data_IF_602274223534
#
_entry.id   IF_602274223534
#
_cell.length_a   1.000
_cell.length_b   1.000
_cell.length_c   1.000
_cell.angle_alpha   90.00
_cell.angle_beta   90.00
_cell.angle_gamma   90.00
#
_symmetry.space_group_name_H-M   'P 1'
#
loop_
_entity.id
_entity.type
_entity.pdbx_description
1 polymer ?
#
# COMPACT_ATOMS: atom_id res chain seq x y z
N UNK A 1 -7.81 30.85 -67.01
CA UNK A 1 -8.26 31.88 -66.27
C UNK A 1 -9.77 31.91 -65.96
N UNK A 2 -10.49 31.01 -65.94
CA UNK A 2 -11.79 30.82 -65.88
C UNK A 2 -11.61 30.06 -65.08
N UNK A 3 -10.94 28.73 -64.78
CA UNK A 3 -11.08 27.14 -64.24
C UNK A 3 -10.48 27.60 -63.22
N UNK A 4 -8.87 28.44 -63.21
CA UNK A 4 -8.19 29.18 -61.90
C UNK A 4 -9.44 30.02 -60.80
N UNK A 5 -10.42 31.02 -61.64
CA UNK A 5 -10.89 31.91 -60.61
C UNK A 5 -12.03 30.56 -60.23
N UNK A 6 -12.42 29.69 -60.39
CA UNK A 6 -12.99 28.63 -60.03
C UNK A 6 -13.04 28.21 -58.50
N UNK A 7 -11.47 27.56 -58.87
CA UNK A 7 -10.71 26.77 -57.94
C UNK A 7 -10.44 27.67 -56.74
N UNK A 8 -9.64 28.66 -56.75
CA UNK A 8 -9.67 29.89 -55.51
C UNK A 8 -10.86 30.21 -55.14
N UNK A 9 -12.24 30.24 -55.81
CA UNK A 9 -12.99 30.50 -55.12
C UNK A 9 -13.94 29.30 -54.34
N UNK A 10 -13.83 28.24 -54.71
CA UNK A 10 -14.14 27.26 -53.92
C UNK A 10 -12.99 27.00 -52.81
N UNK A 11 -12.03 26.67 -52.80
CA UNK A 11 -10.56 27.09 -51.74
C UNK A 11 -11.02 27.87 -50.59
N UNK A 12 -11.90 29.07 -51.18
CA UNK A 12 -12.29 30.55 -50.33
C UNK A 12 -13.24 29.58 -49.47
N UNK A 13 -13.93 29.38 -49.74
CA UNK A 13 -15.66 29.03 -48.98
C UNK A 13 -15.67 27.85 -48.23
N UNK A 14 -14.25 26.72 -48.94
CA UNK A 14 -13.99 25.89 -47.85
C UNK A 14 -13.37 26.25 -46.63
N UNK A 15 -11.89 26.68 -46.92
CA UNK A 15 -11.45 27.44 -46.12
C UNK A 15 -12.22 28.39 -44.71
N UNK A 16 -13.42 29.58 -45.19
CA UNK A 16 -14.60 29.77 -44.12
C UNK A 16 -15.04 29.05 -43.40
N UNK A 17 -15.27 27.58 -44.53
CA UNK A 17 -16.30 26.62 -43.48
C UNK A 17 -15.59 25.96 -42.39
N UNK A 18 -14.34 25.72 -43.08
CA UNK A 18 -13.23 25.30 -41.56
C UNK A 18 -13.15 26.34 -40.45
N UNK A 19 -13.00 27.32 -41.21
CA UNK A 19 -12.58 28.56 -40.19
C UNK A 19 -13.72 28.72 -38.93
N UNK A 20 -15.16 28.50 -39.73
CA UNK A 20 -16.38 28.65 -38.87
C UNK A 20 -16.48 27.15 -37.98
N UNK A 21 -16.08 26.25 -38.65
CA UNK A 21 -16.33 25.19 -37.81
C UNK A 21 -15.27 24.79 -36.75
N UNK A 22 -14.25 25.05 -36.62
CA UNK A 22 -12.98 25.75 -35.66
C UNK A 22 -13.63 26.72 -34.88
N UNK A 23 -13.57 27.76 -35.15
CA UNK A 23 -14.23 28.93 -34.17
C UNK A 23 -15.57 28.53 -33.92
N UNK A 24 -16.64 27.93 -33.92
CA UNK A 24 -17.85 27.27 -33.60
C UNK A 24 -17.67 26.36 -32.40
N UNK A 25 -16.70 25.27 -32.81
CA UNK A 25 -16.09 24.58 -31.74
C UNK A 25 -15.37 24.93 -30.72
N UNK A 26 -15.01 26.18 -30.74
CA UNK A 26 -14.26 27.06 -29.72
C UNK A 26 -15.14 27.45 -28.91
N UNK A 27 -16.63 28.46 -29.39
CA UNK A 27 -17.59 28.86 -28.74
C UNK A 27 -18.09 27.88 -27.52
N UNK A 28 -17.95 26.43 -28.37
CA UNK A 28 -19.22 25.42 -27.88
C UNK A 28 -18.42 24.72 -26.35
N UNK A 29 -17.16 25.31 -26.24
CA UNK A 29 -16.45 24.48 -25.49
C UNK A 29 -16.19 24.83 -24.12
N UNK A 30 -16.98 26.69 -24.14
CA UNK A 30 -16.53 27.56 -22.63
C UNK A 30 -18.18 27.44 -22.22
N UNK A 31 -18.50 26.56 -21.97
CA UNK A 31 -19.99 26.39 -21.63
C UNK A 31 -19.97 26.14 -19.71
N UNK A 32 -18.85 25.33 -20.37
CA UNK A 32 -18.40 24.40 -17.98
C UNK A 32 -17.21 24.61 -17.90
N UNK A 33 -16.77 24.66 -16.61
CA UNK A 33 -15.44 24.37 -16.26
C UNK A 33 -15.32 23.10 -15.80
N UNK A 34 -14.05 23.03 -15.98
CA UNK A 34 -14.17 21.41 -15.48
C UNK A 34 -12.84 21.07 -15.11
N UNK A 35 -13.01 20.66 -13.76
CA UNK A 35 -11.97 20.58 -12.34
C UNK A 35 -11.52 18.90 -12.27
N UNK A 36 -10.61 18.45 -13.02
CA UNK A 36 -10.22 16.93 -12.09
C UNK A 36 -9.14 16.98 -11.44
N UNK A 37 -9.41 16.10 -10.40
CA UNK A 37 -8.68 15.65 -9.43
C UNK A 37 -8.19 14.28 -9.44
N UNK A 38 -7.24 13.83 -10.28
CA UNK A 38 -6.94 12.41 -10.46
C UNK A 38 -5.41 12.47 -10.18
N UNK A 39 -5.13 10.55 -9.86
CA UNK A 39 -3.29 10.26 -10.12
C UNK A 39 -2.98 10.73 -11.26
N UNK A 40 -1.84 11.29 -11.11
CA UNK A 40 -0.50 11.57 -12.07
C UNK A 40 0.09 10.04 -12.63
N UNK A 41 -0.07 9.53 -12.27
CA UNK A 41 0.61 7.97 -12.66
C UNK A 41 -0.27 6.76 -12.13
N UNK A 42 0.31 5.60 -12.68
CA UNK A 42 -0.54 4.70 -12.49
C UNK A 42 0.77 3.49 -12.60
N UNK A 43 0.47 2.01 -12.07
CA UNK A 43 0.89 0.47 -12.48
C UNK A 43 0.07 -0.82 -12.15
N UNK A 44 0.58 -1.62 -12.56
CA UNK A 44 0.09 -2.71 -11.54
C UNK A 44 -0.35 -2.78 -10.58
N UNK A 45 0.58 -2.06 -9.44
CA UNK A 45 0.37 -2.20 -7.57
C UNK A 45 -0.74 -1.63 -7.91
N UNK A 46 -1.65 -0.18 -8.39
CA UNK A 46 -2.28 0.83 -8.41
C UNK A 46 -3.71 -0.30 -9.05
N UNK A 47 -3.48 -0.56 -10.11
CA UNK A 47 -5.05 -1.21 -10.36
C UNK A 47 -5.21 -2.44 -9.54
N UNK A 48 -4.18 -4.02 -9.64
CA UNK A 48 -4.41 -4.48 -8.39
C UNK A 48 -4.68 -4.11 -7.01
N UNK A 49 -4.66 -3.20 -6.41
CA UNK A 49 -5.34 -2.91 -5.26
C UNK A 49 -6.63 -1.53 -5.59
N UNK A 50 -7.19 -1.36 -6.27
CA UNK A 50 -8.26 -0.77 -6.75
C UNK A 50 -8.52 0.11 -6.60
N UNK A 51 -7.36 1.11 -6.74
CA UNK A 51 -6.72 2.29 -6.35
C UNK A 51 -8.00 3.52 -7.18
N UNK A 52 -8.57 4.30 -6.64
CA UNK A 52 -9.19 5.09 -7.89
C UNK A 52 -8.22 5.94 -8.59
N UNK A 53 -8.40 6.01 -10.20
CA UNK A 53 -7.98 7.32 -10.49
C UNK A 53 -8.18 8.41 -11.04
N UNK A 54 -9.39 8.80 -10.50
CA UNK A 54 -9.95 9.39 -10.58
C UNK A 54 -10.79 9.91 -9.75
N UNK A 55 -10.25 10.54 -8.65
CA UNK A 55 -10.91 11.56 -7.21
C UNK A 55 -12.02 11.93 -6.83
N UNK A 56 -12.00 13.30 -7.88
CA UNK A 56 -13.24 13.96 -7.82
C UNK A 56 -13.08 14.54 -9.35
N UNK A 57 -14.11 14.91 -10.03
CA UNK A 57 -14.74 15.85 -11.30
C UNK A 57 -15.85 16.54 -10.95
N UNK A 58 -15.57 18.00 -11.09
CA UNK A 58 -16.03 19.35 -10.75
C UNK A 58 -16.02 19.65 -12.14
N UNK A 59 -17.55 19.47 -12.18
CA UNK A 59 -18.39 20.71 -13.63
C UNK A 59 -19.03 21.99 -13.05
N UNK A 60 -18.67 23.21 -13.61
CA UNK A 60 -19.29 24.09 -13.49
C UNK A 60 -20.11 24.71 -14.25
N UNK A 61 -21.32 24.57 -14.35
CA UNK A 61 -22.35 25.36 -15.66
C UNK A 61 -22.02 26.45 -15.62
N UNK A 62 -21.15 27.44 -16.84
CA UNK A 62 -21.30 28.99 -16.68
C UNK A 62 -22.24 29.69 -17.54
N UNK A 63 -23.23 28.98 -18.30
CA UNK A 63 -24.13 29.59 -18.84
C UNK A 63 -25.38 30.05 -17.81
N UNK A 64 -26.14 30.73 -18.36
CA UNK A 64 -27.83 31.40 -17.77
C UNK A 64 -28.45 30.41 -18.28
N UNK A 65 -28.40 29.20 -18.27
CA UNK A 65 -28.96 28.00 -18.82
C UNK A 65 -28.75 26.94 -17.87
N UNK A 66 -29.99 26.25 -17.54
CA UNK A 66 -29.65 24.69 -17.19
C UNK A 66 -29.31 23.67 -18.40
N UNK A 67 -28.17 23.23 -17.89
CA UNK A 67 -27.34 22.17 -19.01
C UNK A 67 -28.23 20.52 -18.70
N UNK A 68 -29.20 20.03 -19.54
CA UNK A 68 -29.28 18.60 -19.44
C UNK A 68 -28.96 17.79 -20.07
N UNK A 69 -29.60 16.29 -19.61
CA UNK A 69 -28.80 15.21 -20.33
C UNK A 69 -27.77 14.63 -20.39
N UNK A 70 -27.00 15.23 -19.28
CA UNK A 70 -25.43 15.38 -19.95
C UNK A 70 -25.29 13.60 -19.76
N UNK A 71 -23.92 13.59 -20.32
CA UNK A 71 -23.38 12.52 -20.40
C UNK A 71 -21.73 12.91 -20.26
N UNK A 72 -21.13 12.12 -19.46
CA UNK A 72 -19.50 12.41 -18.97
C UNK A 72 -18.72 10.91 -19.21
N UNK A 73 -18.23 11.04 -20.47
CA UNK A 73 -17.23 9.54 -21.68
C UNK A 73 -16.02 9.69 -20.66
N UNK A 74 -15.36 9.13 -20.56
CA UNK A 74 -13.67 8.68 -19.80
C UNK A 74 -13.17 7.32 -20.66
N UNK A 75 -12.44 8.22 -21.53
CA UNK A 75 -11.54 7.20 -22.05
C UNK A 75 -9.98 7.41 -22.21
N UNK A 76 -9.27 6.27 -22.45
CA UNK A 76 -7.43 6.16 -22.03
C UNK A 76 -7.26 5.84 -23.21
N UNK A 77 -5.72 6.46 -23.86
CA UNK A 77 -4.79 6.78 -24.34
C UNK A 77 -3.41 6.01 -23.78
N UNK A 78 -2.66 4.71 -24.34
CA UNK A 78 -3.48 4.03 -25.09
C UNK A 78 -4.57 3.26 -23.99
N UNK A 79 -5.21 2.71 -24.87
CA UNK A 79 -6.61 1.90 -24.04
C UNK A 79 -5.91 0.58 -22.77
N UNK A 80 -5.76 1.86 -21.83
CA UNK A 80 -5.32 0.87 -20.28
C UNK A 80 -6.59 0.70 -19.73
N UNK A 81 -7.59 0.78 -20.34
CA UNK A 81 -8.51 0.99 -18.98
C UNK A 81 -9.74 1.13 -20.00
N UNK A 82 -11.25 0.96 -18.88
CA UNK A 82 -12.46 1.11 -20.07
C UNK A 82 -13.61 1.88 -18.87
N UNK A 83 -13.76 2.83 -19.38
CA UNK A 83 -15.53 3.39 -17.64
C UNK A 83 -16.68 3.51 -18.77
N UNK A 84 -17.56 3.26 -17.78
CA UNK A 84 -18.48 3.32 -18.23
C UNK A 84 -19.28 4.76 -18.21
N UNK A 85 -20.31 4.86 -19.08
CA UNK A 85 -20.75 6.61 -19.28
C UNK A 85 -21.30 6.79 -17.71
N UNK A 86 -21.26 8.22 -17.60
CA UNK A 86 -22.08 8.64 -16.38
C UNK A 86 -23.03 9.67 -16.89
N UNK A 87 -24.60 9.37 -16.70
CA UNK A 87 -25.90 10.72 -16.75
C UNK A 87 -25.84 11.10 -15.56
N UNK A 88 -25.90 12.24 -16.57
CA UNK A 88 -26.10 13.10 -14.91
C UNK A 88 -27.43 14.18 -15.41
N UNK A 89 -28.98 14.14 -15.19
CA UNK A 89 -29.87 14.67 -15.43
C UNK A 89 -30.00 16.04 -15.81
N UNK A 90 -29.25 17.03 -14.91
CA UNK A 90 -29.14 18.46 -14.71
C UNK A 90 -28.06 19.03 -13.95
N UNK A 91 -27.33 20.29 -14.74
CA UNK A 91 -26.26 21.15 -13.94
C UNK A 91 -27.28 22.54 -14.15
N UNK A 92 -27.60 23.10 -13.26
CA UNK A 92 -28.51 24.55 -13.06
C UNK A 92 -27.99 25.41 -13.46
N UNK A 93 -28.23 26.42 -14.12
CA UNK A 93 -27.59 27.63 -14.53
C UNK A 93 -26.82 28.21 -13.81
N UNK A 94 -25.61 28.54 -14.02
CA UNK A 94 -24.54 29.12 -13.07
C UNK A 94 -24.30 28.10 -11.83
N UNK A 95 -24.79 26.96 -12.08
CA UNK A 95 -24.52 25.84 -10.42
C UNK A 95 -23.38 24.87 -10.78
N UNK A 96 -23.14 24.11 -10.17
CA UNK A 96 -21.89 23.34 -9.89
C UNK A 96 -22.72 21.73 -9.35
N UNK A 97 -21.44 20.57 -10.26
CA UNK A 97 -22.06 19.15 -9.39
C UNK A 97 -20.22 18.87 -9.23
N UNK A 98 -20.62 17.83 -8.38
CA UNK A 98 -19.53 16.98 -8.03
C UNK A 98 -19.47 15.51 -8.20
N UNK A 99 -18.42 14.87 -8.72
CA UNK A 99 -18.71 13.12 -9.13
C UNK A 99 -17.48 12.92 -8.79
N UNK A 100 -17.65 11.83 -7.77
CA UNK A 100 -16.67 11.33 -7.08
C UNK A 100 -16.76 9.31 -7.52
N UNK A 101 -17.50 9.09 -8.07
CA UNK A 101 -17.55 7.88 -8.12
C UNK A 101 -17.53 7.12 -9.91
N UNK A 102 -16.34 7.01 -10.22
CA UNK A 102 -15.99 6.71 -11.61
C UNK A 102 -15.50 4.97 -12.05
N UNK A 103 -16.60 4.50 -12.30
CA UNK A 103 -16.19 2.74 -12.70
C UNK A 103 -15.17 2.60 -13.92
N UNK A 104 -14.01 3.22 -13.77
CA UNK A 104 -12.58 3.15 -14.56
C UNK A 104 -12.24 1.79 -14.15
N UNK A 105 -12.57 0.76 -14.82
CA UNK A 105 -12.41 -0.71 -14.87
C UNK A 105 -10.52 -0.43 -15.87
N UNK A 106 -9.24 -0.45 -14.74
CA UNK A 106 -8.14 -0.96 -14.88
C UNK A 106 -7.67 -2.56 -16.13
N UNK A 107 -7.32 -2.24 -16.91
CA UNK A 107 -6.69 -3.95 -17.83
C UNK A 107 -5.49 -4.61 -17.27
N UNK A 108 -6.11 -5.70 -15.84
CA UNK A 108 -4.41 -6.20 -15.44
C UNK A 108 -3.64 -6.54 -16.42
N UNK A 109 -4.12 -7.05 -17.57
CA UNK A 109 -3.23 -7.87 -18.62
C UNK A 109 -2.89 -6.70 -19.21
N UNK A 110 -3.19 -5.28 -19.66
CA UNK A 110 -2.05 -4.57 -20.18
C UNK A 110 -1.01 -3.91 -19.14
N UNK A 111 -1.48 -4.04 -17.75
CA UNK A 111 0.38 -3.40 -16.80
C UNK A 111 1.06 -5.10 -16.55
N UNK A 112 0.44 -6.28 -17.41
CA UNK A 112 1.31 -6.93 -16.89
C UNK A 112 2.26 -7.17 -17.68
N UNK A 113 2.32 -6.73 -19.25
CA UNK A 113 3.10 -6.81 -20.12
C UNK A 113 4.21 -5.51 -20.12
N UNK A 114 3.82 -4.54 -19.15
CA UNK A 114 4.43 -3.59 -19.15
C UNK A 114 6.16 -3.48 -18.56
N UNK A 115 6.88 -3.72 -19.39
CA UNK A 115 8.24 -3.53 -18.90
C UNK A 115 8.87 -1.97 -18.93
N UNK A 116 8.53 -0.95 -20.11
CA UNK A 116 8.82 0.31 -19.69
C UNK A 116 7.63 1.19 -19.32
N UNK A 117 8.11 2.52 -18.64
CA UNK A 117 7.24 3.66 -18.74
C UNK A 117 6.91 4.11 -19.90
N UNK A 118 5.41 4.46 -19.76
CA UNK A 118 4.79 4.92 -21.23
C UNK A 118 4.30 6.46 -20.75
N UNK A 119 3.92 7.43 -21.68
CA UNK A 119 3.27 8.85 -21.38
C UNK A 119 2.02 7.94 -22.27
N UNK A 120 1.08 8.63 -21.38
CA UNK A 120 -0.60 8.01 -21.36
C UNK A 120 -1.23 9.50 -21.36
N UNK A 121 -2.93 9.44 -21.46
CA UNK A 121 -4.19 10.20 -21.63
C UNK A 121 -5.15 9.43 -21.03
N UNK A 122 -5.68 10.04 -20.06
CA UNK A 122 -7.39 10.13 -19.60
C UNK A 122 -7.75 11.18 -20.87
N UNK A 123 -8.83 11.05 -21.64
CA UNK A 123 -9.50 11.89 -22.12
C UNK A 123 -11.24 12.11 -21.49
N UNK A 124 -11.50 13.03 -21.45
CA UNK A 124 -12.81 13.41 -20.47
C UNK A 124 -13.81 14.10 -21.84
N UNK A 125 -15.01 13.14 -22.26
CA UNK A 125 -15.74 14.54 -22.82
C UNK A 125 -16.85 14.34 -22.40
N UNK A 126 -17.75 15.40 -22.32
CA UNK A 126 -18.93 15.79 -21.97
C UNK A 126 -19.58 16.61 -22.87
N UNK A 127 -20.86 15.31 -23.18
CA UNK A 127 -22.26 16.26 -23.86
C UNK A 127 -23.29 16.36 -22.92
N UNK A 128 -24.02 17.31 -23.10
CA UNK A 128 -25.28 17.71 -23.51
C UNK A 128 -26.56 17.77 -24.06
N UNK A 129 -27.58 17.15 -24.02
CA UNK A 129 -28.86 16.84 -24.76
C UNK A 129 -27.68 16.61 -26.40
N UNK A 130 -27.16 15.44 -25.90
CA UNK A 130 -26.22 14.92 -27.02
C UNK A 130 -25.22 15.75 -28.34
N UNK A 131 -25.07 17.58 -27.85
CA UNK A 131 -23.80 18.26 -28.38
C UNK A 131 -23.06 17.96 -27.24
N UNK A 132 -21.61 18.07 -27.73
CA UNK A 132 -20.70 17.71 -27.22
C UNK A 132 -20.30 19.94 -26.52
N UNK A 133 -20.09 19.35 -25.21
CA UNK A 133 -19.66 20.98 -24.48
C UNK A 133 -18.37 20.98 -24.09
N UNK A 134 -17.77 19.76 -24.19
CA UNK A 134 -16.60 19.73 -23.31
C UNK A 134 -15.34 18.83 -23.61
N UNK A 135 -14.27 18.99 -24.34
CA UNK A 135 -13.23 18.10 -24.42
C UNK A 135 -12.26 18.32 -24.14
N UNK A 136 -11.66 17.86 -23.09
CA UNK A 136 -10.18 17.75 -22.50
C UNK A 136 -9.42 16.30 -22.50
N UNK A 137 -7.92 16.49 -22.58
CA UNK A 137 -6.98 15.13 -22.17
C UNK A 137 -6.24 15.44 -20.84
N UNK A 138 -6.34 14.63 -20.04
CA UNK A 138 -5.30 15.08 -18.73
C UNK A 138 -4.23 13.84 -18.53
N UNK A 139 -2.87 14.41 -19.01
CA UNK A 139 -1.71 13.24 -18.86
C UNK A 139 -1.50 12.68 -17.78
N UNK A 140 -1.35 11.03 -18.32
CA UNK A 140 -0.76 10.37 -17.41
C UNK A 140 0.11 9.57 -17.69
N UNK A 141 0.82 9.32 -15.92
CA UNK A 141 2.27 7.78 -16.44
C UNK A 141 1.75 6.72 -16.49
N UNK A 142 1.98 5.94 -17.00
CA UNK A 142 1.99 4.28 -16.85
C UNK A 142 3.66 3.76 -17.14
N UNK A 143 3.55 3.29 -15.39
CA UNK A 143 4.37 2.90 -15.38
C UNK A 143 4.94 1.47 -15.61
N UNK A 144 5.65 0.66 -15.69
CA UNK A 144 6.52 -0.88 -15.76
C UNK A 144 5.57 -1.33 -14.66
N UNK A 145 5.62 -2.91 -14.55
CA UNK A 145 5.33 -3.53 -14.09
C UNK A 145 6.17 -3.50 -12.50
N UNK A 146 7.17 -3.21 -12.57
CA UNK A 146 8.27 -3.46 -11.64
C UNK A 146 8.60 -1.94 -11.06
N UNK A 147 7.47 -0.94 -11.41
CA UNK A 147 7.66 0.04 -10.70
C UNK A 147 6.99 0.71 -9.69
N UNK A 148 7.65 1.58 -8.72
CA UNK A 148 6.78 2.33 -8.05
C UNK A 148 6.81 3.62 -8.17
N UNK A 149 5.72 3.84 -7.56
CA UNK A 149 5.13 5.60 -8.21
C UNK A 149 5.90 6.50 -7.26
N UNK A 150 6.35 6.23 -6.55
CA UNK A 150 7.34 7.19 -5.46
C UNK A 150 6.54 7.67 -4.43
N UNK A 151 6.99 8.80 -3.75
CA UNK A 151 6.53 9.43 -2.21
C UNK A 151 5.60 10.46 -2.56
N UNK A 152 5.52 10.87 -3.91
CA UNK A 152 4.12 11.58 -3.59
C UNK A 152 2.68 11.16 -4.57
N UNK A 153 3.29 9.97 -4.83
CA UNK A 153 1.63 9.47 -5.30
C UNK A 153 1.44 7.73 -4.76
N UNK A 154 0.61 7.95 -3.40
CA UNK A 154 0.57 6.56 -2.45
C UNK A 154 1.71 5.80 -2.42
N UNK A 155 2.21 6.61 -1.75
CA UNK A 155 3.76 5.77 -1.03
C UNK A 155 3.49 4.42 -0.33
N UNK A 156 2.34 4.21 0.44
CA UNK A 156 2.31 3.18 1.11
C UNK A 156 2.09 1.93 -0.09
N UNK A 157 2.00 2.40 -1.42
CA UNK A 157 1.91 1.30 -2.47
C UNK A 157 3.14 0.16 -2.69
N UNK A 158 4.70 1.00 -2.33
CA UNK A 158 5.78 0.62 -2.06
C UNK A 158 5.57 -0.97 -1.38
N UNK A 159 4.89 -1.38 -0.39
CA UNK A 159 4.42 -2.61 0.33
C UNK A 159 4.06 -3.38 -0.55
N UNK A 160 3.07 -3.23 -1.61
CA UNK A 160 2.77 -4.51 -2.89
C UNK A 160 4.30 -5.20 -3.48
N UNK A 161 5.34 -4.35 -3.57
CA UNK A 161 5.95 -4.96 -4.18
C UNK A 161 7.41 -6.17 -3.04
N UNK A 162 6.90 -5.97 -1.66
CA UNK A 162 7.34 -6.73 -0.68
C UNK A 162 6.41 -8.36 -1.03
N UNK A 163 7.40 -8.87 -1.12
CA UNK A 163 6.25 -9.91 -1.71
C UNK A 163 6.93 -11.33 -1.13
N UNK A 164 6.03 -11.91 0.36
CA UNK A 164 6.88 -12.71 1.34
C UNK A 164 6.62 -13.90 0.87
N UNK A 165 6.02 -14.73 0.00
CA UNK A 165 5.81 -15.61 -0.62
C UNK A 165 6.22 -16.37 -1.76
N UNK A 166 6.73 -15.29 -2.59
CA UNK A 166 7.70 -15.90 -3.57
C UNK A 166 8.88 -16.62 -3.38
N UNK A 167 8.87 -17.50 -4.51
CA UNK A 167 9.67 -18.85 -4.49
C UNK A 167 11.04 -18.29 -4.25
N UNK A 168 11.73 -17.44 -4.36
CA UNK A 168 13.06 -17.03 -3.99
C UNK A 168 13.20 -16.77 -2.14
N UNK A 169 11.97 -16.29 -1.23
CA UNK A 169 12.36 -16.05 -0.10
C UNK A 169 12.54 -17.55 0.18
N UNK A 170 12.07 -18.59 0.04
CA UNK A 170 12.07 -19.83 0.61
C UNK A 170 13.28 -20.48 1.06
N UNK A 171 14.29 -20.60 0.30
CA UNK A 171 15.59 -20.92 0.44
C UNK A 171 16.04 -20.23 1.71
N UNK A 172 15.85 -18.84 1.42
CA UNK A 172 16.62 -17.31 2.40
C UNK A 172 16.48 -17.82 4.01
N UNK A 173 15.17 -17.72 4.07
CA UNK A 173 13.94 -18.82 5.30
C UNK A 173 14.82 -19.62 5.62
N UNK A 174 14.90 -20.31 4.90
CA UNK A 174 15.20 -22.66 5.62
C UNK A 174 16.80 -22.23 6.00
N UNK A 175 17.56 -21.25 5.42
CA UNK A 175 19.10 -20.93 5.26
C UNK A 175 19.24 -20.11 6.92
N UNK A 176 18.03 -19.35 7.25
CA UNK A 176 18.13 -18.46 8.38
C UNK A 176 17.55 -19.18 9.59
N UNK A 177 16.63 -20.32 9.57
CA UNK A 177 16.58 -21.25 10.44
C UNK A 177 18.08 -22.09 10.74
N UNK A 178 18.29 -22.19 9.59
CA UNK A 178 19.00 -23.59 10.47
C UNK A 178 20.51 -22.62 10.74
N UNK A 179 20.81 -20.98 10.93
CA UNK A 179 21.79 -20.27 11.33
C UNK A 179 21.19 -20.03 12.90
N UNK A 180 19.71 -19.60 12.73
CA UNK A 180 19.11 -19.52 14.50
C UNK A 180 19.13 -20.53 15.30
N UNK A 181 18.98 -21.82 14.68
CA UNK A 181 19.53 -23.26 15.36
C UNK A 181 20.67 -24.05 15.83
N UNK A 182 21.49 -22.79 15.02
CA UNK A 182 22.94 -22.78 15.26
C UNK A 182 23.39 -22.07 16.61
N UNK A 183 22.82 -21.09 16.47
CA UNK A 183 23.18 -19.91 17.75
C UNK A 183 22.19 -20.09 18.92
N UNK A 184 21.36 -21.02 18.86
CA UNK A 184 19.86 -20.32 19.81
C UNK A 184 19.62 -22.11 20.46
N UNK A 185 20.34 -22.98 19.41
CA UNK A 185 19.81 -24.76 19.84
C UNK A 185 18.35 -24.97 19.39
N UNK A 186 17.13 -23.66 18.91
CA UNK A 186 16.02 -23.70 18.49
C UNK A 186 16.19 -23.01 16.96
N UNK A 187 16.11 -24.02 15.57
CA UNK A 187 15.82 -23.38 14.60
C UNK A 187 14.40 -22.78 14.05
N UNK A 188 13.26 -22.54 15.39
CA UNK A 188 11.92 -22.02 14.75
C UNK A 188 11.89 -20.68 14.48
N UNK A 189 11.44 -20.41 13.39
CA UNK A 189 11.00 -18.92 13.08
C UNK A 189 9.59 -19.06 13.74
N UNK A 190 9.26 -18.57 14.87
CA UNK A 190 8.32 -18.39 15.88
C UNK A 190 7.78 -17.18 16.03
N UNK A 191 7.95 -15.95 15.06
CA UNK A 191 7.50 -14.76 14.96
C UNK A 191 7.71 -14.15 16.58
N UNK A 192 6.60 -13.69 16.60
CA UNK A 192 6.51 -13.31 18.31
C UNK A 192 5.58 -14.08 19.57
N UNK A 193 5.55 -15.32 19.10
CA UNK A 193 5.42 -16.38 20.29
C UNK A 193 5.89 -16.70 21.14
N UNK A 194 7.24 -16.32 21.31
CA UNK A 194 8.35 -16.55 22.42
C UNK A 194 7.72 -15.29 23.32
N UNK A 195 7.23 -14.05 23.19
CA UNK A 195 6.63 -13.14 23.66
C UNK A 195 8.19 -12.14 24.33
N UNK A 196 9.26 -12.37 23.92
CA UNK A 196 10.56 -11.81 23.86
C UNK A 196 11.20 -10.80 23.11
N UNK A 197 11.39 -9.65 22.88
CA UNK A 197 12.11 -8.82 21.58
C UNK A 197 13.36 -9.61 21.44
N UNK A 198 14.13 -9.85 22.40
CA UNK A 198 15.44 -10.37 22.35
C UNK A 198 15.20 -11.86 20.76
N UNK A 199 14.29 -12.63 21.14
CA UNK A 199 14.06 -14.02 20.19
C UNK A 199 13.41 -13.25 18.84
N UNK A 200 13.11 -12.08 18.39
CA UNK A 200 12.62 -11.84 17.35
C UNK A 200 13.60 -11.30 16.85
N UNK A 201 14.56 -10.47 17.61
CA UNK A 201 15.58 -9.99 17.36
C UNK A 201 16.76 -10.89 16.76
N UNK A 202 16.92 -11.78 17.37
CA UNK A 202 17.43 -12.85 16.65
C UNK A 202 16.91 -13.65 15.26
N UNK A 203 15.55 -13.46 14.91
CA UNK A 203 14.98 -14.34 13.73
C UNK A 203 15.39 -13.10 12.93
N UNK A 204 15.67 -11.54 13.26
CA UNK A 204 15.83 -10.99 12.04
C UNK A 204 17.44 -11.14 11.82
N UNK A 205 18.23 -11.05 12.99
CA UNK A 205 19.94 -11.47 12.54
C UNK A 205 20.20 -12.43 11.73
N UNK A 206 19.60 -13.57 12.15
CA UNK A 206 19.63 -15.04 11.26
C UNK A 206 19.31 -14.64 9.89
N UNK A 207 18.14 -13.90 9.23
CA UNK A 207 17.81 -13.23 8.15
C UNK A 207 18.67 -12.46 7.60
N UNK A 208 18.81 -11.49 8.21
CA UNK A 208 20.44 -10.70 7.58
C UNK A 208 21.14 -11.76 7.33
N UNK A 209 22.01 -12.48 8.15
CA UNK A 209 22.94 -13.47 7.82
C UNK A 209 22.33 -14.43 6.64
N UNK A 210 21.62 -14.70 6.34
CA UNK A 210 21.18 -15.48 5.10
C UNK A 210 21.42 -15.29 3.88
N UNK A 211 20.58 -13.68 4.00
CA UNK A 211 20.79 -12.72 3.04
C UNK A 211 22.28 -12.00 2.50
N UNK A 212 23.37 -12.00 3.60
CA UNK A 212 24.69 -11.36 3.56
C UNK A 212 25.66 -12.65 2.83
N UNK A 213 24.61 -14.20 3.04
CA UNK A 213 25.68 -15.08 2.96
C UNK A 213 25.59 -14.99 0.72
N UNK A 214 24.31 -14.83 0.48
CA UNK A 214 24.04 -14.71 -1.04
C UNK A 214 24.92 -13.67 -1.81
N UNK A 215 25.68 -13.29 -1.55
CA UNK A 215 26.93 -12.73 -1.83
C UNK A 215 26.75 -11.36 -3.22
N UNK A 216 25.56 -10.65 -2.07
CA UNK A 216 24.39 -9.89 -3.50
C UNK A 216 25.33 -8.48 -3.90
N UNK A 217 25.84 -8.11 -5.12
CA UNK A 217 26.74 -6.74 -5.16
C UNK A 217 25.43 -5.50 -5.53
N UNK A 218 26.24 -4.22 -4.69
CA UNK A 218 25.77 -2.91 -4.44
C UNK A 218 25.53 -2.50 -5.84
N UNK A 219 24.51 -2.28 -6.08
CA UNK A 219 23.87 -1.17 -7.57
C UNK A 219 24.01 0.08 -6.86
N UNK A 220 25.26 1.51 -7.41
CA UNK A 220 24.90 2.14 -6.79
C UNK A 220 23.82 3.01 -8.20
N UNK A 221 22.65 3.10 -8.35
CA UNK A 221 21.98 4.00 -9.00
C UNK A 221 21.47 5.09 -8.48
N UNK A 222 21.38 6.28 -9.09
CA UNK A 222 20.80 7.60 -8.83
C UNK A 222 19.30 7.10 -8.37
N UNK A 223 18.99 7.65 -7.11
CA UNK A 223 17.44 7.45 -6.67
C UNK A 223 16.65 8.49 -7.07
N UNK A 224 15.49 7.97 -7.94
CA UNK A 224 14.69 8.90 -8.06
C UNK A 224 13.07 8.14 -7.65
N UNK A 225 12.91 7.82 -6.86
CA UNK A 225 12.02 7.79 -5.98
C UNK A 225 11.22 9.20 -5.67
N UNK A 226 11.67 9.79 -5.15
CA UNK A 226 11.44 11.41 -4.85
C UNK A 226 10.68 11.92 -5.77
N UNK A 227 11.46 11.80 -6.90
CA UNK A 227 10.45 13.07 -8.33
C UNK A 227 9.62 12.64 -9.28
N UNK A 228 9.91 11.10 -9.34
CA UNK A 228 9.26 10.32 -10.78
C UNK A 228 9.19 9.04 -10.72
N UNK A 229 9.17 8.09 -8.73
CA UNK A 229 9.01 7.00 -8.66
C UNK A 229 10.09 5.93 -9.32
N UNK A 230 10.53 4.86 -8.32
CA UNK A 230 11.73 4.10 -8.77
C UNK A 230 11.28 2.60 -9.39
N UNK A 231 11.95 1.95 -10.48
CA UNK A 231 12.34 1.08 -10.92
C UNK A 231 12.83 0.18 -9.81
N UNK A 232 12.37 -1.21 -9.11
CA UNK A 232 12.71 -1.84 -8.56
C UNK A 232 12.68 -3.36 -8.50
N UNK A 233 14.07 -4.06 -8.08
CA UNK A 233 14.37 -5.48 -8.69
C UNK A 233 13.19 -6.25 -7.49
N UNK A 234 13.11 -7.21 -7.94
CA UNK A 234 11.83 -8.18 -7.04
C UNK A 234 12.91 -9.25 -6.46
N UNK A 235 12.41 -9.60 -5.77
CA UNK A 235 13.29 -10.91 -5.21
C UNK A 235 13.80 -12.25 -6.03
N UNK A 236 12.87 -12.37 -6.80
CA UNK A 236 13.38 -13.55 -8.15
C UNK A 236 14.68 -12.61 -8.95
N UNK A 237 14.75 -11.53 -9.35
CA UNK A 237 15.53 -10.53 -10.15
C UNK A 237 16.97 -10.35 -9.62
N UNK A 238 16.99 -10.43 -7.82
CA UNK A 238 18.08 -9.76 -7.02
C UNK A 238 18.78 -10.89 -6.81
N UNK A 239 17.85 -12.13 -6.44
CA UNK A 239 18.65 -13.46 -6.32
C UNK A 239 19.12 -14.31 -7.47
N UNK A 240 18.85 -13.80 -8.97
CA UNK A 240 19.16 -14.44 -10.10
C UNK A 240 20.38 -13.24 -10.74
N UNK A 241 20.45 -11.87 -10.16
CA UNK A 241 21.30 -11.11 -10.98
C UNK A 241 21.99 -11.17 -9.79
N UNK A 242 22.52 -11.18 -8.85
CA UNK A 242 23.34 -11.34 -7.45
C UNK A 242 23.22 -9.52 -7.13
N UNK A 243 22.56 -8.55 -7.81
CA UNK A 243 22.72 -7.16 -8.08
C UNK A 243 21.72 -6.74 -7.03
N UNK A 244 21.82 -5.43 -6.52
CA UNK A 244 20.46 -4.71 -5.42
C UNK A 244 20.99 -3.60 -5.40
N UNK A 245 20.10 -2.75 -5.53
CA UNK A 245 19.99 -1.06 -5.11
C UNK A 245 20.17 -1.33 -3.20
N UNK A 246 19.60 -0.01 -2.18
CA UNK A 246 19.24 0.22 -1.02
C UNK A 246 17.89 -0.20 -0.93
N UNK A 247 17.08 0.14 -2.07
CA UNK A 247 15.73 -0.04 -1.82
C UNK A 247 15.41 -1.69 -2.36
N UNK A 248 16.14 -2.18 -3.67
CA UNK A 248 15.62 -3.71 -3.34
C UNK A 248 16.24 -4.74 -2.42
N UNK A 249 17.19 -4.23 -1.69
CA UNK A 249 17.43 -4.55 -0.30
C UNK A 249 16.89 -4.56 0.60
N UNK A 250 16.00 -3.59 0.76
CA UNK A 250 15.06 -3.22 1.60
C UNK A 250 14.05 -3.95 1.51
N UNK A 251 13.53 -3.73 0.18
CA UNK A 251 12.48 -4.67 -0.18
C UNK A 251 12.86 -6.42 0.40
N UNK A 252 13.99 -6.48 -0.46
CA UNK A 252 14.11 -8.16 0.11
C UNK A 252 14.42 -8.35 1.75
N UNK A 253 14.73 -7.94 2.25
CA UNK A 253 14.82 -8.12 3.45
C UNK A 253 13.27 -8.47 4.65
N UNK A 254 12.75 -7.27 4.18
CA UNK A 254 11.24 -6.84 4.57
C UNK A 254 10.20 -8.08 3.97
N UNK A 255 10.34 -8.50 2.72
CA UNK A 255 9.68 -9.54 2.25
C UNK A 255 9.99 -11.17 3.04
N UNK A 256 11.54 -11.25 3.43
CA UNK A 256 11.96 -12.25 4.37
C UNK A 256 11.35 -11.92 5.74
N UNK A 257 11.53 -11.03 6.21
CA UNK A 257 10.92 -10.91 7.47
C UNK A 257 9.03 -11.12 7.64
N UNK A 258 8.58 -10.42 6.67
CA UNK A 258 7.23 -10.64 6.55
C UNK A 258 6.55 -12.20 6.30
N UNK A 259 7.49 -13.63 5.79
CA UNK A 259 6.98 -14.68 5.38
C UNK A 259 7.39 -15.42 6.85
N UNK A 260 7.94 -14.76 7.68
CA UNK A 260 8.40 -15.04 8.48
C UNK A 260 6.98 -14.80 9.96
N UNK A 261 6.34 -14.03 9.14
CA UNK A 261 5.13 -13.09 9.83
C UNK A 261 5.67 -12.07 11.09
N UNK A 262 6.64 -11.67 10.92
CA UNK A 262 7.13 -10.59 11.66
C UNK A 262 6.35 -8.69 10.49
N UNK A 263 6.32 -7.80 11.60
CA UNK A 263 5.78 -6.71 11.08
C UNK A 263 6.83 -5.69 10.44
N UNK A 264 7.19 -5.96 9.57
CA UNK A 264 7.76 -5.23 8.39
C UNK A 264 7.90 -3.63 8.86
N UNK A 265 9.02 -3.27 8.08
CA UNK A 265 8.75 -1.72 8.35
C UNK A 265 9.94 -1.21 7.12
N UNK A 266 9.83 -0.25 5.89
CA UNK A 266 10.57 0.65 5.08
C UNK A 266 10.88 1.80 5.62
N UNK A 267 11.96 2.17 5.39
CA UNK A 267 12.30 3.77 6.21
C UNK A 267 13.40 4.40 4.62
N UNK A 268 12.89 5.40 4.42
CA UNK A 268 13.19 6.24 3.27
C UNK A 268 13.64 7.49 3.95
N UNK A 269 14.75 8.07 3.60
CA UNK A 269 15.28 9.16 3.75
C UNK A 269 15.95 9.57 2.58
N UNK A 270 16.46 10.93 2.31
CA UNK A 270 16.99 11.80 1.84
C UNK A 270 18.00 10.57 0.42
N UNK A 271 17.80 10.48 -0.38
CA UNK A 271 18.11 9.33 -1.29
C UNK A 271 18.55 8.09 -1.32
N UNK A 272 18.33 7.50 -0.24
CA UNK A 272 18.65 6.20 0.70
C UNK A 272 17.33 5.19 0.97
N UNK A 273 17.27 4.17 1.04
CA UNK A 273 16.32 3.58 2.05
C UNK A 273 16.76 1.99 2.73
N UNK A 274 16.33 1.74 3.58
CA UNK A 274 16.53 0.89 4.80
C UNK A 274 15.43 0.17 5.37
N UNK A 275 15.16 -0.79 6.12
CA UNK A 275 14.29 -1.73 6.32
C UNK A 275 14.49 -2.36 8.38
N UNK A 276 13.48 -2.57 8.68
CA UNK A 276 13.30 -2.87 10.25
C UNK A 276 11.82 -4.28 10.57
N UNK A 277 11.49 -4.26 11.59
CA UNK A 277 10.68 -4.71 12.11
C UNK A 277 10.12 -4.40 13.53
N UNK A 278 8.73 -4.50 14.08
CA UNK A 278 8.48 -4.42 15.51
C UNK A 278 9.02 -6.02 15.96
N UNK A 279 9.91 -5.45 16.89
CA UNK A 279 9.91 -6.87 17.92
C UNK A 279 8.44 -6.91 19.45
N UNK A 280 8.30 -6.49 19.08
CA UNK A 280 6.63 -6.71 19.36
C UNK A 280 5.57 -6.46 18.29
N UNK A 281 4.13 -7.28 18.32
CA UNK A 281 3.17 -7.53 17.27
C UNK A 281 2.71 -6.29 17.95
N UNK A 282 3.11 -5.31 17.14
CA UNK A 282 2.61 -3.67 17.16
C UNK A 282 2.42 -3.29 15.81
N UNK A 283 1.80 -1.99 15.52
CA UNK A 283 1.45 -1.56 13.95
C UNK A 283 1.54 -0.25 14.38
N UNK A 284 2.03 0.76 13.67
CA UNK A 284 1.80 2.38 13.92
C UNK A 284 0.15 2.11 13.03
N UNK A 285 -0.61 3.39 13.35
CA UNK A 285 -2.04 3.90 13.45
C UNK A 285 -2.04 4.16 11.49
N UNK A 286 -1.07 4.80 11.14
CA UNK A 286 -1.19 4.97 9.75
C UNK A 286 -0.39 3.94 8.88
N UNK A 287 -0.12 3.48 7.46
CA UNK A 287 0.59 2.97 6.82
C UNK A 287 2.22 3.74 6.38
N UNK A 288 1.73 4.94 6.86
CA UNK A 288 3.02 5.95 6.14
C UNK A 288 3.03 6.78 7.62
N UNK A 289 4.06 6.77 8.19
CA UNK A 289 4.43 7.94 9.11
C UNK A 289 5.59 8.81 8.53
N UNK A 290 5.12 10.37 8.74
CA UNK A 290 6.62 11.21 8.42
C UNK A 290 6.89 11.95 9.83
N UNK A 291 6.37 11.26 10.79
CA UNK A 291 7.21 11.98 12.02
C UNK A 291 8.61 11.07 12.40
N UNK A 292 10.12 11.50 12.21
CA UNK A 292 10.66 10.99 12.82
C UNK A 292 10.93 10.42 14.10
N UNK A 293 10.58 10.97 15.22
CA UNK A 293 10.56 11.02 16.61
C UNK A 293 9.45 10.06 16.87
N UNK A 294 8.33 9.53 15.79
CA UNK A 294 7.92 8.30 16.46
C UNK A 294 8.67 6.46 16.42
N UNK A 295 9.75 7.12 15.17
CA UNK A 295 10.63 6.00 15.15
C UNK A 295 11.36 5.64 16.32
N UNK A 296 12.31 7.18 16.65
CA UNK A 296 13.75 7.23 17.49
C UNK A 296 13.23 7.01 18.57
N UNK A 297 11.50 6.98 19.03
CA UNK A 297 11.41 6.52 20.47
C UNK A 297 11.48 5.35 20.76
N UNK A 298 11.10 4.38 20.22
CA UNK A 298 10.58 3.09 19.48
C UNK A 298 12.13 1.90 19.56
N UNK A 299 13.09 3.13 18.98
CA UNK A 299 14.52 2.72 18.91
C UNK A 299 14.86 2.93 19.97
N UNK A 300 14.84 3.48 20.67
CA UNK A 300 15.36 4.18 21.72
C UNK A 300 15.73 3.38 22.50
N UNK A 301 17.31 2.71 23.87
CA UNK A 301 17.58 2.30 24.72
C UNK A 301 16.55 2.20 25.76
N UNK A 302 16.03 0.99 26.27
CA UNK A 302 15.09 0.85 26.87
C UNK A 302 14.06 0.45 26.90
N UNK A 303 13.70 0.84 25.61
CA UNK A 303 12.25 0.38 24.96
C UNK A 303 12.29 -0.75 23.81
N UNK A 304 13.02 -0.85 22.96
CA UNK A 304 13.44 -1.20 22.13
C UNK A 304 12.09 -2.31 20.91
N UNK A 305 11.20 -1.09 20.69
CA UNK A 305 9.99 -1.90 20.16
C UNK A 305 10.24 -2.10 18.73
N UNK A 306 11.38 -1.66 17.75
CA UNK A 306 11.80 -1.41 16.87
C UNK A 306 12.91 -1.86 16.49
N UNK A 307 13.35 -2.57 16.03
CA UNK A 307 14.88 -2.57 15.46
C UNK A 307 14.88 -2.21 13.85
N UNK A 308 15.84 -1.13 13.44
CA UNK A 308 16.13 -0.96 12.22
C UNK A 308 17.36 -1.40 12.00
N UNK A 309 17.51 -1.76 10.68
CA UNK A 309 18.71 -2.36 9.96
C UNK A 309 19.58 -1.64 8.52
N UNK A 310 20.26 -1.06 8.77
CA UNK A 310 20.89 -0.79 7.25
C UNK A 310 21.53 -1.91 6.19
N UNK A 311 20.51 -2.08 5.01
CA UNK A 311 20.61 -3.09 4.57
C UNK A 311 21.57 -3.42 3.40
N UNK A 312 22.20 -2.62 3.21
CA UNK A 312 23.26 -2.60 1.77
C UNK A 312 24.48 -3.08 2.88
N UNK A 313 24.34 -3.14 4.16
CA UNK A 313 25.60 -4.07 5.04
C UNK A 313 25.36 -5.48 4.56
N UNK A 314 24.52 -5.59 3.86
CA UNK A 314 24.50 -7.17 3.59
C UNK A 314 25.03 -7.82 2.22
N UNK A 315 25.29 -6.35 1.15
CA UNK A 315 25.78 -6.21 0.10
C UNK A 315 27.39 -7.06 0.40
N UNK A 316 27.57 -7.67 -0.81
CA UNK A 316 29.27 -8.08 -1.01
C UNK A 316 30.25 -6.92 -0.45
N UNK A 317 31.36 -7.64 0.10
CA UNK A 317 32.55 -6.56 0.62
C UNK A 317 32.00 -5.95 1.09
N UNK A 318 30.88 -5.44 2.36
CA UNK A 318 30.32 -5.15 3.33
C UNK A 318 30.98 -6.25 4.90
N UNK A 319 31.88 -5.83 5.60
CA UNK A 319 31.99 -6.99 6.81
C UNK A 319 31.65 -6.61 7.75
N UNK A 320 30.04 -5.83 7.57
CA UNK A 320 29.54 -5.50 8.81
C UNK A 320 28.77 -6.70 9.50
N UNK A 321 28.21 -6.96 10.89
CA UNK A 321 27.58 -7.67 11.60
C UNK A 321 25.96 -7.00 11.82
N UNK A 322 25.08 -7.55 11.67
CA UNK A 322 23.60 -7.30 12.20
C UNK A 322 23.77 -6.31 13.11
N UNK A 323 24.26 -6.25 14.25
CA UNK A 323 24.60 -4.75 15.64
C UNK A 323 25.43 -3.56 14.92
N UNK A 324 26.07 -3.49 14.00
CA UNK A 324 26.81 -2.17 13.65
C UNK A 324 25.55 -2.51 12.27
N UNK A 325 25.17 -2.98 11.21
CA UNK A 325 23.98 -2.19 9.86
C UNK A 325 22.80 -1.65 11.09
N UNK A 326 22.42 -2.19 12.59
CA UNK A 326 21.57 -1.67 13.17
C UNK A 326 22.08 -0.19 13.63
N UNK A 327 23.68 0.24 14.42
CA UNK A 327 23.77 1.13 14.58
C UNK A 327 23.98 2.37 13.54
N UNK A 328 24.41 1.61 12.30
CA UNK A 328 24.47 2.27 11.32
C UNK A 328 22.54 2.83 10.53
N UNK A 329 22.11 2.57 10.63
CA UNK A 329 20.33 2.30 10.27
C UNK A 329 19.53 3.58 11.43
N UNK A 330 20.19 3.52 12.71
CA UNK A 330 20.41 4.02 14.32
C UNK A 330 20.48 5.78 13.92
N UNK A 331 21.84 5.37 13.16
CA UNK A 331 23.11 6.85 12.84
C UNK A 331 22.13 7.83 11.40
N UNK A 332 21.72 7.23 10.92
CA UNK A 332 20.83 7.70 9.67
C UNK A 332 19.61 8.33 10.27
N UNK A 333 18.89 7.92 10.95
CA UNK A 333 17.93 8.96 11.98
C UNK A 333 18.53 9.78 12.49
N UNK A 334 19.34 9.88 13.28
CA UNK A 334 19.84 10.82 14.03
C UNK A 334 20.01 12.13 13.37
N UNK A 335 20.26 12.90 12.04
CA UNK A 335 19.79 13.68 11.30
C UNK A 335 18.33 13.60 11.15
N UNK A 336 17.34 13.78 11.58
CA UNK A 336 16.04 13.97 11.00
C UNK A 336 15.58 14.58 10.04
N UNK A 337 16.36 15.85 9.78
CA UNK A 337 16.77 16.51 8.71
C UNK A 337 16.47 15.29 7.31
N UNK A 338 16.85 14.38 7.13
CA UNK A 338 16.99 13.49 6.15
C UNK A 338 16.22 12.32 6.33
N UNK A 339 15.17 12.70 7.22
CA UNK A 339 14.26 11.32 7.14
C UNK A 339 12.84 11.95 6.24
N UNK A 340 12.53 11.02 5.24
CA UNK A 340 11.40 11.44 4.69
C UNK A 340 9.95 10.45 5.14
N UNK A 341 9.96 9.23 5.14
CA UNK A 341 8.83 8.69 5.47
C UNK A 341 9.40 6.98 5.82
N UNK A 342 8.34 6.77 6.99
CA UNK A 342 8.44 5.12 6.73
C UNK A 342 7.28 4.19 6.80
N UNK A 343 7.35 3.24 5.91
CA UNK A 343 6.09 2.44 5.94
C UNK A 343 5.82 1.15 6.91
N UNK A 344 4.49 1.42 7.31
CA UNK A 344 4.16 -0.01 8.05
C UNK A 344 3.58 -1.02 7.21
N UNK A 345 4.28 -2.26 6.71
CA UNK A 345 4.22 -3.01 6.25
C UNK A 345 2.88 -3.79 6.45
N UNK A 346 2.58 -4.13 7.55
CA UNK A 346 1.50 -4.93 8.10
C UNK A 346 0.48 -3.89 8.46
N UNK A 347 0.19 -2.62 8.42
CA UNK A 347 -0.76 -1.53 8.30
C UNK A 347 -0.95 -1.26 7.30
N UNK A 348 -0.15 -1.23 6.21
CA UNK A 348 -0.30 -1.49 4.56
C UNK A 348 -1.42 -2.24 4.29
N UNK A 349 -0.77 -3.69 4.97
CA UNK A 349 -1.96 -4.84 4.61
C UNK A 349 -3.08 -4.70 5.00
N UNK A 350 -3.45 -4.03 6.14
CA UNK A 350 -4.91 -3.76 6.64
C UNK A 350 -5.27 -2.36 6.16
N UNK A 351 -4.82 -2.09 5.33
CA UNK A 351 -5.35 -0.96 4.18
C UNK A 351 -5.86 -1.41 3.41
N UNK A 352 -5.19 -2.67 2.79
CA UNK A 352 -6.03 -3.11 1.56
C UNK A 352 -5.13 -3.49 0.91
N UNK A 353 -3.74 -3.05 1.08
CA UNK A 353 -2.15 -2.87 0.42
C UNK A 353 -2.25 -4.39 -0.30
N UNK A 354 -2.16 -5.32 -1.64
CA UNK A 354 -1.83 -6.78 -1.75
C UNK A 354 -0.55 -6.68 -2.50
N UNK A 355 0.40 -7.71 -2.10
CA UNK A 355 1.44 -8.07 -3.02
C UNK A 355 1.09 -7.99 -4.08
N UNK A 356 2.08 -7.45 -5.23
CA UNK A 356 2.28 -8.04 -7.19
C UNK A 356 2.45 -9.74 -6.90
N UNK A 357 1.86 -10.38 -8.06
CA UNK A 357 1.74 -11.78 -7.92
C UNK A 357 3.11 -11.81 -8.69
N UNK A 358 3.68 -12.95 -8.70
CA UNK A 358 4.72 -13.31 -9.46
C UNK A 358 4.51 -12.87 -10.93
N UNK A 359 4.92 -13.08 -11.93
CA UNK A 359 4.94 -13.12 -13.53
C UNK A 359 5.88 -13.60 -13.89
N UNK A 360 5.83 -14.44 -14.83
CA UNK A 360 6.34 -15.77 -15.77
C UNK A 360 6.43 -15.14 -17.13
N UNK A 361 7.74 -15.37 -17.94
CA UNK A 361 7.70 -14.82 -19.31
C UNK A 361 7.46 -16.26 -19.94
N UNK A 362 6.81 -16.38 -21.12
CA UNK A 362 5.82 -17.40 -21.83
C UNK A 362 6.15 -17.08 -23.16
N UNK A 363 7.36 -17.73 -23.98
CA UNK A 363 7.60 -17.15 -25.01
C UNK A 363 7.94 -15.58 -24.98
N UNK A 364 6.86 -14.74 -25.17
CA UNK A 364 7.26 -13.26 -25.73
C UNK A 364 6.02 -12.53 -24.97
N UNK A 365 5.08 -13.01 -24.20
CA UNK A 365 4.44 -12.83 -23.03
C UNK A 365 4.38 -13.06 -21.82
N UNK A 366 4.00 -11.72 -20.81
CA UNK A 366 4.16 -12.01 -19.55
C UNK A 366 2.54 -12.66 -19.23
N UNK A 367 2.64 -13.73 -18.22
CA UNK A 367 1.76 -13.49 -17.48
C UNK A 367 1.70 -13.85 -15.89
N UNK A 368 0.97 -13.60 -15.44
CA UNK A 368 0.72 -13.81 -13.65
C UNK A 368 0.72 -15.38 -13.09
N UNK A 369 2.01 -15.58 -12.98
CA UNK A 369 1.58 -16.95 -12.10
C UNK A 369 0.91 -17.04 -11.36
N UNK A 370 -0.45 -17.92 -11.70
CA UNK A 370 -1.51 -18.27 -11.29
C UNK A 370 -0.81 -20.17 -10.64
N UNK A 371 -0.46 -20.18 -9.65
CA UNK A 371 -0.43 -21.33 -9.39
C UNK A 371 -1.27 -21.45 -8.30
N UNK A 372 -2.87 -22.05 -9.62
CA UNK A 372 -3.50 -23.13 -8.73
C UNK A 372 -2.73 -23.52 -7.80
N UNK A 373 -3.05 -23.90 -6.66
CA UNK A 373 -2.69 -24.62 -5.11
C UNK A 373 -3.14 -25.68 -5.70
N UNK A 374 -2.78 -26.80 -6.85
CA UNK A 374 -3.01 -27.79 -7.51
C UNK A 374 -2.19 -28.47 -6.09
N UNK A 375 -2.79 -28.56 -4.84
CA UNK A 375 -2.65 -29.55 -4.10
C UNK A 375 -2.71 -31.09 -4.86
N UNK A 376 -1.33 -31.46 -5.19
CA UNK A 376 -1.98 -32.90 -5.38
C UNK A 376 -2.41 -33.51 -3.69
N UNK A 377 -3.07 -33.77 -3.46
CA UNK A 377 -3.47 -34.59 -2.98
C UNK A 377 -2.27 -35.89 -2.26
N UNK A 378 -1.49 -35.35 -1.31
CA UNK A 378 -0.25 -36.03 -0.99
C UNK A 378 -1.40 -37.25 -0.46
N UNK A 379 -1.19 -38.60 -1.17
CA UNK A 379 -1.85 -39.40 -0.40
C UNK A 379 -1.54 -39.35 0.65
N UNK A 380 -2.44 -39.36 1.73
CA UNK A 380 -3.04 -39.44 3.05
C UNK A 380 -2.78 -40.92 3.59
N UNK A 381 -1.48 -41.09 3.70
CA UNK A 381 -1.41 -43.03 4.00
C UNK A 381 -1.69 -43.56 4.86
N UNK A 382 -2.02 -42.50 5.96
CA UNK A 382 -3.23 -42.83 7.26
C UNK A 382 -3.95 -42.01 7.36
N UNK A 383 -5.61 -42.89 7.84
CA UNK A 383 -6.42 -41.77 8.63
C UNK A 383 -5.67 -41.40 10.25
N UNK A 384 -5.96 -40.25 10.70
CA UNK A 384 -5.66 -39.94 11.89
C UNK A 384 -6.53 -40.27 12.23
N UNK A 385 -6.36 -41.79 13.54
CA UNK A 385 -7.49 -42.10 14.72
C UNK A 385 -8.17 -41.45 14.90
N UNK A 386 -10.03 -41.75 14.58
CA UNK A 386 -10.50 -40.38 15.32
C UNK A 386 -10.65 -40.17 16.17
N UNK A 387 -10.49 -39.07 17.09
CA UNK A 387 -10.30 -38.77 18.32
C UNK A 387 -12.05 -38.41 19.00
N UNK A 388 -12.74 -39.27 19.60
CA UNK A 388 -13.88 -39.50 19.50
C UNK A 388 -14.22 -38.25 20.97
N UNK A 389 -14.60 -36.88 20.68
CA UNK A 389 -14.21 -35.98 21.64
C UNK A 389 -15.35 -36.48 22.95
N UNK A 390 -16.13 -37.20 22.84
CA UNK A 390 -16.78 -37.62 24.26
C UNK A 390 -15.93 -38.76 24.55
N UNK A 391 -15.06 -39.78 24.37
CA UNK A 391 -14.18 -40.79 25.12
C UNK A 391 -13.88 -40.11 26.34
N UNK A 392 -14.70 -40.23 27.53
CA UNK A 392 -14.14 -39.67 28.91
C UNK A 392 -13.60 -40.76 29.73
N UNK A 393 -13.08 -41.76 28.88
CA UNK A 393 -12.49 -43.14 29.72
C UNK A 393 -11.15 -42.78 29.81
N UNK A 394 -10.67 -41.72 29.68
CA UNK A 394 -8.97 -41.44 30.09
C UNK A 394 -8.89 -40.78 30.99
N UNK A 395 -7.97 -40.78 31.88
CA UNK A 395 -7.74 -39.97 32.85
C UNK A 395 -7.21 -38.51 33.12
N UNK A 396 -6.48 -38.45 31.45
CA UNK A 396 -5.40 -37.12 30.87
C UNK A 396 -7.21 -36.84 30.17
N UNK A 397 -7.71 -36.93 29.80
CA UNK A 397 -9.15 -36.29 29.36
C UNK A 397 -9.70 -35.46 30.47
N UNK A 398 -10.12 -36.17 31.16
CA UNK A 398 -10.92 -35.71 32.50
C UNK A 398 -10.13 -34.52 33.02
N UNK A 399 -8.71 -34.47 33.00
CA UNK A 399 -7.81 -33.44 33.33
C UNK A 399 -8.13 -32.07 32.32
N UNK A 400 -8.00 -32.55 31.45
CA UNK A 400 -8.01 -31.22 30.16
C UNK A 400 -9.22 -30.80 30.30
N UNK A 401 -10.43 -31.07 30.27
CA UNK A 401 -11.58 -30.84 30.55
C UNK A 401 -11.92 -29.80 32.11
N UNK A 402 -11.32 -30.62 32.87
CA UNK A 402 -11.27 -29.91 34.32
C UNK A 402 -10.26 -28.50 34.01
N UNK A 403 -9.40 -28.41 33.43
CA UNK A 403 -8.84 -27.07 32.84
C UNK A 403 -9.18 -26.40 32.28
N UNK A 404 -10.21 -26.54 31.24
CA UNK A 404 -10.62 -25.69 30.18
C UNK A 404 -12.13 -25.38 31.14
N UNK A 405 -12.71 -25.86 31.52
CA UNK A 405 -14.29 -25.46 32.67
C UNK A 405 -13.06 -24.52 33.43
N UNK A 406 -12.10 -24.88 34.34
CA UNK A 406 -11.37 -23.73 35.42
C UNK A 406 -11.14 -22.47 34.52
N UNK A 407 -10.44 -22.90 33.60
CA UNK A 407 -10.44 -21.31 32.54
C UNK A 407 -11.59 -20.64 31.85
N UNK A 408 -12.93 -20.80 31.90
CA UNK A 408 -14.17 -20.48 31.11
C UNK A 408 -14.17 -19.87 32.53
N UNK A 409 -14.35 -20.27 33.75
CA UNK A 409 -14.69 -19.96 35.02
C UNK A 409 -14.09 -18.53 35.21
N UNK A 410 -12.88 -18.48 35.28
CA UNK A 410 -11.63 -17.50 35.28
C UNK A 410 -12.18 -16.55 34.49
N UNK A 411 -12.36 -16.54 33.41
CA UNK A 411 -12.70 -15.73 32.34
C UNK A 411 -14.19 -14.94 32.52
N UNK A 412 -15.29 -15.85 33.01
CA UNK A 412 -16.39 -14.90 33.35
C UNK A 412 -16.22 -14.38 34.93
N UNK A 413 -15.12 -14.83 35.42
CA UNK A 413 -14.64 -14.08 36.62
C UNK A 413 -14.12 -12.86 36.62
N UNK A 414 -13.69 -12.61 35.63
CA UNK A 414 -12.64 -11.28 35.18
C UNK A 414 -13.73 -10.43 34.19
N UNK A 415 -14.71 -11.15 33.73
CA UNK A 415 -15.57 -10.10 32.73
C UNK A 415 -16.06 -9.54 34.18
N UNK A 416 -16.43 -10.42 34.83
CA UNK A 416 -17.98 -9.69 35.96
C UNK A 416 -16.90 -8.92 36.43
N UNK A 417 -15.65 -9.11 36.70
CA UNK A 417 -15.11 -7.61 38.02
C UNK A 417 -15.26 -6.77 36.77
N UNK A 418 -14.55 -7.00 35.72
CA UNK A 418 -14.39 -5.62 34.63
C UNK A 418 -15.67 -4.92 34.82
N UNK A 419 -16.34 -5.65 34.16
CA UNK A 419 -17.96 -5.14 34.56
C UNK A 419 -18.61 -4.00 36.00
N UNK A 420 -18.42 -4.66 36.73
CA UNK A 420 -17.98 -4.08 38.46
C UNK A 420 -17.26 -2.93 38.41
N UNK A 421 -15.85 -3.09 37.94
CA UNK A 421 -14.76 -2.11 37.99
C UNK A 421 -15.71 -0.89 37.17
N UNK A 422 -16.47 -1.01 36.09
CA UNK A 422 -17.01 -0.06 34.98
C UNK A 422 -18.27 1.05 35.70
N UNK A 423 -19.29 -0.26 36.39
CA UNK A 423 -20.24 0.31 36.97
C UNK A 423 -19.77 1.23 38.29
N UNK A 424 -18.74 0.66 38.69
CA UNK A 424 -18.17 1.42 40.28
C UNK A 424 -17.25 3.43 39.74
N UNK A 425 -16.42 2.80 38.53
CA UNK A 425 -16.33 4.35 37.94
C UNK A 425 -16.99 5.20 37.71
N UNK A 426 -18.23 4.73 36.75
CA UNK A 426 -19.77 5.68 36.63
C UNK A 426 -20.18 5.87 37.75
N UNK A 427 -21.01 5.33 38.87
CA UNK A 427 -20.94 5.56 40.00
C UNK A 427 -20.09 6.65 40.39
N UNK A 428 -19.24 6.66 41.01
CA UNK A 428 -18.41 7.61 41.37
C UNK A 428 -18.29 8.65 40.05
N UNK A 429 -18.63 8.94 38.91
CA UNK A 429 -18.66 10.04 38.47
C UNK A 429 -20.01 10.63 38.70
N UNK A 430 -21.36 10.20 38.42
CA UNK A 430 -22.35 10.24 38.73
C UNK A 430 -22.26 11.35 40.60
N UNK A 431 -21.78 10.80 41.20
CA UNK A 431 -21.66 11.52 42.80
C UNK A 431 -20.93 12.41 42.85
N UNK A 432 -19.63 12.47 41.82
CA UNK A 432 -18.41 13.55 42.11
C UNK A 432 -19.08 14.63 41.25
N UNK A 433 -19.97 14.70 40.00
CA UNK A 433 -20.61 15.63 39.44
C UNK A 433 -21.81 16.19 39.98
N UNK A 434 -22.92 15.79 40.49
CA UNK A 434 -23.97 16.30 41.59
C UNK A 434 -22.85 17.03 42.91
N UNK A 435 -22.19 16.92 43.61
CA UNK A 435 -21.36 17.55 44.69
C UNK A 435 -20.79 19.18 44.01
N UNK A 436 -20.75 18.88 42.43
CA UNK A 436 -20.21 20.09 41.84
C UNK A 436 -21.23 21.50 41.72
N UNK A 437 -22.25 20.91 41.43
CA UNK A 437 -23.91 21.56 41.42
C UNK A 437 -24.15 22.15 43.00
N UNK A 438 -24.17 21.80 44.00
CA UNK A 438 -24.40 22.65 45.42
C UNK A 438 -23.59 23.20 46.23
N UNK A 439 -22.43 24.01 45.29
CA UNK A 439 -21.63 24.91 46.02
C UNK A 439 -21.16 26.00 45.03
N UNK A 440 -22.39 26.23 44.44
CA UNK A 440 -22.62 27.82 43.62
C UNK A 440 -23.76 28.06 43.84
N UNK A 441 -24.90 28.10 45.28
CA UNK A 441 -25.26 29.29 45.79
C UNK A 441 -25.68 30.21 46.89
N UNK A 442 -25.30 31.56 46.09
CA UNK A 442 -24.85 32.50 46.94
C UNK A 442 -25.46 33.12 48.23
N UNK A 443 -24.75 33.11 49.58
CA UNK A 443 -25.22 33.40 50.74
C UNK A 443 -25.93 34.84 50.61
N UNK A 444 -27.15 34.70 50.84
CA UNK A 444 -28.03 36.17 51.08
C UNK A 444 -27.59 36.71 52.49
N UNK A 445 -26.93 37.65 52.43
CA UNK A 445 -26.92 38.27 53.50
C UNK A 445 -28.42 39.23 54.40
N UNK A 446 -28.66 38.41 55.44
CA UNK A 446 -29.63 39.17 56.00
C UNK A 446 -29.23 40.03 57.27
N UNK A 447 -29.69 41.15 57.60
CA UNK A 447 -29.22 42.21 58.69
C UNK A 447 -29.04 41.20 59.99
#
# INVERSE_FOLDING_TARGET
MAEEKRFISVFFVILQFLIYTVFAMDERLDKVKVQCDYLPLINFAIQQNGASVIHQLSIENTTSVPLKDIQVVITTEPTFGNAAPMAVEQIPANGSIRLSSFNLTLSANYFTQLTERLSGNLKIEITAEAEPIFCQTYPIDILAYDQWGGLNVLPEMLAAFITPNHTAISPIIKRAASILGQWTGNPSLDEYQSRTPDRVRKQMAAIYTAIAEQQIIYSTVPASFEEYGQRVRLADSVMAQKLGTCLDMALLYASCLEAIGLNALIVITQGHAFAGAWLVPETFPDPTIDDVSLLTKRTAEGIYDITLVETTCMNMGHSSDFDDAVKKANGKLADGNNFLLAIDIKRARYSGVRPIPQRILHGQVWEVDEKETNIQKSAVHATPQSINPYDLSGNETQTVITKQLLWERRLLELIRNSSSHAIASRSRWLVGSSRRRISGLPKTRSN
#
